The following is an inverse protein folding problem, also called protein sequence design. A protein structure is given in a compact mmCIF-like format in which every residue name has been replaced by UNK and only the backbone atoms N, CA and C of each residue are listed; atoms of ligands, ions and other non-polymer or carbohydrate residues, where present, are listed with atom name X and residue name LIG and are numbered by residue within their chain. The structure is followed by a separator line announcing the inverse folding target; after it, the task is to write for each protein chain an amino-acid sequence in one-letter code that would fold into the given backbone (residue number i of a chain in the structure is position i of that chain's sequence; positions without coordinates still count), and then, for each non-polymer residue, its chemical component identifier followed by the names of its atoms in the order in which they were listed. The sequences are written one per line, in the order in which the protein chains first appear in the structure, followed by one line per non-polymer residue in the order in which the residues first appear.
data_IF_899247109702
#
_entry.id   IF_899247109702
#
_cell.length_a   1.000
_cell.length_b   1.000
_cell.length_c   1.000
_cell.angle_alpha   90.00
_cell.angle_beta   90.00
_cell.angle_gamma   90.00
#
_symmetry.space_group_name_H-M   'P 1'
#
loop_
_entity.id
_entity.type
_entity.pdbx_description
1 polymer ?
#
# COMPACT_ATOMS: atom_id res chain seq x y z
N UNK A 1 -1.52 26.02 13.96
CA UNK A 1 -2.63 26.16 13.64
C UNK A 1 -2.71 26.22 12.12
N UNK A 2 -3.29 25.36 11.46
CA UNK A 2 -3.35 24.72 10.02
C UNK A 2 -4.52 26.41 9.79
N UNK A 3 -3.68 26.94 8.16
CA UNK A 3 -4.83 28.15 7.75
C UNK A 3 -5.63 27.32 6.72
N UNK A 4 -6.54 27.26 7.06
CA UNK A 4 -7.81 26.11 5.95
C UNK A 4 -7.68 27.01 5.28
N UNK A 5 -7.98 28.45 5.00
CA UNK A 5 -7.90 29.56 3.84
C UNK A 5 -7.41 29.16 2.64
N UNK A 6 -6.25 28.17 2.44
CA UNK A 6 -5.03 27.78 1.22
C UNK A 6 -5.19 26.51 1.07
N UNK A 7 -6.05 26.14 2.08
CA UNK A 7 -6.21 24.22 2.23
C UNK A 7 -7.80 23.73 1.17
N UNK A 8 -7.41 23.81 -0.42
CA UNK A 8 -8.86 23.20 -0.86
C UNK A 8 -8.61 21.86 -1.04
N UNK A 9 -9.70 21.45 -1.03
CA UNK A 9 -10.25 19.99 -1.06
C UNK A 9 -10.25 19.50 -2.57
N UNK A 10 -11.24 18.69 -3.15
CA UNK A 10 -11.32 17.83 -4.54
C UNK A 10 -12.38 18.30 -5.12
N UNK A 11 -13.41 19.19 -4.36
CA UNK A 11 -14.32 20.36 -5.20
C UNK A 11 -13.66 21.63 -5.31
N UNK A 12 -12.20 22.09 -4.49
CA UNK A 12 -11.71 23.25 -4.58
C UNK A 12 -12.14 24.42 -3.44
N UNK A 13 -13.14 23.60 -2.46
CA UNK A 13 -13.51 24.47 -1.26
C UNK A 13 -12.17 24.65 -0.52
N UNK A 14 -12.44 25.65 0.72
CA UNK A 14 -11.45 25.10 1.81
C UNK A 14 -12.17 25.25 3.09
N UNK A 15 -13.63 25.66 3.26
CA UNK A 15 -13.98 25.66 4.44
C UNK A 15 -14.82 24.50 4.90
N UNK A 16 -15.31 23.51 3.86
CA UNK A 16 -16.54 22.24 3.93
C UNK A 16 -15.51 21.06 4.90
N UNK A 17 -14.38 20.76 4.68
CA UNK A 17 -13.51 20.14 5.30
C UNK A 17 -13.77 20.01 7.08
N UNK A 18 -12.90 21.57 7.43
CA UNK A 18 -13.04 21.55 8.73
C UNK A 18 -14.21 21.44 9.56
N UNK A 19 -15.34 21.74 8.84
CA UNK A 19 -16.96 21.16 9.38
C UNK A 19 -17.42 20.19 9.52
N UNK A 20 -16.74 19.59 8.65
CA UNK A 20 -16.71 18.10 8.73
C UNK A 20 -16.09 17.30 9.40
N UNK A 21 -15.45 17.72 9.59
CA UNK A 21 -13.82 17.33 10.75
C UNK A 21 -14.91 17.24 11.77
N UNK A 22 -14.98 18.48 12.69
CA UNK A 22 -16.09 19.07 13.57
C UNK A 22 -17.24 17.74 13.82
N UNK A 23 -17.93 17.49 12.17
CA UNK A 23 -18.94 16.84 12.54
C UNK A 23 -18.61 15.13 12.69
N UNK A 24 -18.29 14.90 12.35
CA UNK A 24 -17.18 13.10 12.63
C UNK A 24 -17.00 13.25 13.87
N UNK A 25 -16.63 14.23 14.87
CA UNK A 25 -15.68 13.92 15.69
C UNK A 25 -16.96 13.92 16.78
N UNK A 26 -17.85 14.14 16.21
CA UNK A 26 -19.46 15.06 17.35
C UNK A 26 -20.33 13.13 17.29
N UNK A 27 -20.52 12.63 15.95
CA UNK A 27 -21.34 11.80 15.25
C UNK A 27 -20.52 10.92 14.53
N UNK A 28 -21.03 9.50 14.82
CA UNK A 28 -20.41 8.30 13.26
C UNK A 28 -21.55 8.33 12.59
N UNK A 29 -21.41 9.23 11.64
CA UNK A 29 -22.25 9.33 10.89
C UNK A 29 -21.98 8.57 9.48
N UNK A 30 -22.38 7.67 8.77
CA UNK A 30 -21.73 7.21 7.62
C UNK A 30 -21.55 8.42 6.10
N UNK A 31 -22.96 8.86 5.75
CA UNK A 31 -22.80 10.10 4.85
C UNK A 31 -21.87 11.33 5.11
N UNK A 32 -21.59 11.38 6.34
CA UNK A 32 -20.92 12.58 6.48
C UNK A 32 -19.44 11.99 6.37
N UNK A 33 -18.81 10.96 6.68
CA UNK A 33 -17.71 10.42 6.88
C UNK A 33 -17.73 9.88 5.31
N UNK A 34 -18.69 9.36 4.15
CA UNK A 34 -18.45 9.75 3.00
C UNK A 34 -17.94 10.51 2.34
N UNK A 35 -18.58 11.86 2.64
CA UNK A 35 -18.21 12.86 1.86
C UNK A 35 -17.05 13.70 2.24
N UNK A 36 -16.70 13.35 3.69
CA UNK A 36 -15.31 13.85 4.29
C UNK A 36 -14.36 13.06 3.30
N UNK A 37 -14.35 11.34 2.95
CA UNK A 37 -13.70 10.79 2.09
C UNK A 37 -13.46 10.85 0.61
N UNK A 38 -14.27 11.49 0.23
CA UNK A 38 -14.56 12.41 -1.39
C UNK A 38 -13.81 13.68 -1.49
N UNK A 39 -14.54 14.24 -0.50
CA UNK A 39 -13.55 15.76 -0.55
C UNK A 39 -12.01 15.47 -0.51
N UNK A 40 -11.45 14.55 1.10
CA UNK A 40 -10.19 14.18 0.73
C UNK A 40 -9.31 13.38 0.21
N UNK A 41 -9.63 12.30 -0.80
CA UNK A 41 -9.28 11.44 -1.10
C UNK A 41 -10.20 11.32 -2.70
N UNK A 42 -9.82 12.04 -3.83
CA UNK A 42 -10.34 11.20 -4.79
C UNK A 42 -9.63 10.35 -5.64
N UNK A 43 -10.60 9.57 -6.35
CA UNK A 43 -10.66 8.67 -7.70
C UNK A 43 -8.84 8.54 -7.67
N UNK A 44 -7.80 7.58 -8.38
CA UNK A 44 -6.84 7.56 -9.47
C UNK A 44 -5.80 8.76 -8.36
N UNK A 45 -5.47 7.90 -6.75
CA UNK A 45 -4.23 8.47 -5.81
C UNK A 45 -4.47 10.11 -5.84
N UNK A 46 -5.68 11.07 -5.85
CA UNK A 46 -5.36 12.12 -5.82
C UNK A 46 -5.59 12.81 -3.92
N UNK A 47 -4.52 13.34 -3.94
CA UNK A 47 -4.97 13.87 -2.49
C UNK A 47 -4.69 15.77 -2.93
N UNK A 48 -5.49 16.46 -1.70
CA UNK A 48 -5.17 17.77 -1.93
C UNK A 48 -4.63 18.16 -0.27
N UNK A 49 -4.31 19.68 -0.57
CA UNK A 49 -3.83 20.32 0.58
C UNK A 49 -4.87 19.96 1.54
N UNK A 50 -5.58 19.40 1.48
CA UNK A 50 -6.65 19.95 2.66
C UNK A 50 -6.76 18.48 3.33
N UNK A 51 -6.49 17.47 2.63
CA UNK A 51 -5.81 16.05 3.31
C UNK A 51 -4.84 15.95 3.90
N UNK A 52 -3.68 16.71 3.69
CA UNK A 52 -2.35 16.21 4.86
C UNK A 52 -2.97 17.66 5.55
N UNK A 53 -3.76 18.60 5.66
CA UNK A 53 -3.62 19.62 6.62
C UNK A 53 -4.93 18.73 8.31
N UNK A 54 -5.92 17.83 7.06
CA UNK A 54 -6.84 16.92 7.81
C UNK A 54 -6.28 16.09 9.00
N UNK A 55 -4.80 15.30 8.14
CA UNK A 55 -4.20 14.44 9.32
C UNK A 55 -3.98 14.38 10.69
N UNK A 56 -3.80 15.74 11.17
CA UNK A 56 -3.31 15.73 12.44
C UNK A 56 -5.12 16.04 13.39
N UNK A 57 -5.80 15.77 12.81
CA UNK A 57 -7.09 15.67 13.24
C UNK A 57 -7.47 13.98 13.69
N UNK A 58 -7.43 13.66 11.85
CA UNK A 58 -7.83 11.72 11.57
C UNK A 58 -7.03 11.32 12.66
N UNK A 59 -5.53 12.09 12.68
CA UNK A 59 -5.02 10.67 13.92
C UNK A 59 -5.68 10.74 15.09
N UNK A 60 -5.75 12.08 15.60
CA UNK A 60 -6.40 12.16 17.11
C UNK A 60 -7.87 11.32 17.29
N UNK A 61 -8.59 11.23 16.20
CA UNK A 61 -10.40 10.67 16.16
C UNK A 61 -9.58 8.76 15.65
N UNK A 62 -8.41 8.87 15.55
CA UNK A 62 -8.07 7.33 14.91
C UNK A 62 -8.11 6.10 16.01
N UNK A 63 -7.93 6.42 17.89
CA UNK A 63 -8.06 5.78 18.47
C UNK A 63 -9.47 5.64 19.16
N UNK A 64 -10.63 6.06 18.51
CA UNK A 64 -11.90 5.57 18.66
C UNK A 64 -12.32 5.19 17.39
N UNK A 65 -12.00 5.63 16.34
CA UNK A 65 -12.80 5.87 14.94
C UNK A 65 -11.38 4.97 13.87
N UNK A 66 -12.27 3.99 13.50
CA UNK A 66 -11.38 2.86 12.61
C UNK A 66 -11.91 3.37 11.01
N UNK A 67 -12.75 4.55 10.97
CA UNK A 67 -13.23 5.39 9.84
C UNK A 67 -12.03 6.02 9.83
N UNK A 68 -11.43 7.41 11.05
CA UNK A 68 -10.79 8.06 11.11
C UNK A 68 -9.61 7.24 10.42
N UNK A 69 -9.03 6.11 11.47
CA UNK A 69 -7.68 5.40 10.56
C UNK A 69 -7.38 4.85 9.57
N UNK A 70 -8.48 4.98 8.55
CA UNK A 70 -8.88 4.14 7.43
C UNK A 70 -8.62 5.24 6.38
N UNK A 71 -9.10 6.42 6.71
CA UNK A 71 -9.25 7.66 6.11
C UNK A 71 -7.77 8.29 6.16
N UNK A 72 -7.24 8.53 7.52
CA UNK A 72 -5.67 8.54 7.16
C UNK A 72 -4.61 7.57 6.84
N UNK A 73 -4.92 6.34 7.01
CA UNK A 73 -3.98 5.55 6.11
C UNK A 73 -4.11 5.59 4.40
N UNK A 74 -5.03 6.22 4.19
CA UNK A 74 -6.12 6.76 2.96
C UNK A 74 -4.81 7.41 2.28
N UNK A 75 -4.88 8.49 3.50
CA UNK A 75 -4.14 9.96 2.88
C UNK A 75 -2.50 9.12 2.69
N UNK A 76 -2.13 8.93 3.73
CA UNK A 76 -0.61 8.94 3.44
C UNK A 76 0.00 7.88 2.56
N UNK A 77 -1.19 6.96 2.17
CA UNK A 77 -1.22 5.89 0.58
C UNK A 77 -0.62 6.05 -0.12
N UNK A 78 -1.28 7.79 -0.67
CA UNK A 78 -1.31 8.50 -1.81
C UNK A 78 -0.52 9.53 -1.36
N UNK A 79 0.82 9.41 -0.63
CA UNK A 79 1.61 11.25 -0.54
C UNK A 79 2.82 10.34 -1.25
N UNK A 80 3.17 9.33 -1.49
CA UNK A 80 4.39 9.48 -2.48
C UNK A 80 3.94 10.01 -3.95
N UNK A 81 2.76 10.19 -4.13
CA UNK A 81 2.43 11.29 -5.97
C UNK A 81 2.88 12.76 -5.75
N UNK A 82 3.22 12.84 -6.68
CA UNK A 82 3.88 14.54 -6.27
C UNK A 82 2.60 15.07 -6.97
N UNK A 83 1.99 15.78 -5.48
CA UNK A 83 0.90 16.61 -5.38
C UNK A 83 1.23 18.05 -4.96
N UNK A 84 2.15 18.49 -4.98
CA UNK A 84 2.55 19.53 -4.96
C UNK A 84 2.77 19.85 -3.44
N UNK A 85 2.34 18.81 -2.39
CA UNK A 85 1.87 19.27 -0.90
C UNK A 85 2.93 18.52 0.01
N UNK A 86 4.42 18.39 -0.62
CA UNK A 86 5.58 17.91 0.03
C UNK A 86 5.75 18.48 1.61
N UNK A 87 6.07 20.11 1.71
CA UNK A 87 6.30 20.79 2.60
C UNK A 87 4.93 20.49 3.80
N UNK A 88 3.91 20.18 3.19
CA UNK A 88 2.23 19.94 4.13
C UNK A 88 2.75 18.56 5.13
N UNK A 89 2.92 17.56 3.73
CA UNK A 89 3.21 16.16 4.88
C UNK A 89 4.74 15.90 5.33
N UNK A 90 5.69 16.11 5.35
CA UNK A 90 6.82 17.11 6.10
C UNK A 90 6.65 17.68 7.70
N UNK A 91 5.48 18.56 7.66
CA UNK A 91 4.62 19.58 8.54
C UNK A 91 4.23 18.17 9.15
N UNK A 92 3.97 16.96 9.16
CA UNK A 92 3.03 16.12 9.56
C UNK A 92 3.74 14.67 10.14
N UNK A 93 5.21 14.73 9.80
CA UNK A 93 6.12 13.31 10.29
C UNK A 93 5.58 12.82 11.95
N UNK A 94 5.57 14.03 12.83
CA UNK A 94 5.30 13.39 14.41
C UNK A 94 3.99 12.76 14.06
N UNK A 95 3.04 13.19 13.03
CA UNK A 95 1.60 12.87 13.16
C UNK A 95 1.43 11.61 12.28
N UNK A 96 2.35 11.22 11.38
CA UNK A 96 2.52 10.19 10.28
C UNK A 96 3.23 8.99 11.08
N UNK A 97 3.95 9.46 12.11
CA UNK A 97 4.86 8.46 13.36
C UNK A 97 3.24 7.56 14.40
N UNK A 98 2.61 8.78 14.47
CA UNK A 98 1.69 8.13 15.28
C UNK A 98 0.52 7.79 14.97
N UNK A 99 0.07 7.49 13.75
CA UNK A 99 -0.93 7.04 12.73
C UNK A 99 0.30 5.52 12.38
N UNK A 100 1.28 5.45 12.24
CA UNK A 100 2.32 4.13 12.48
C UNK A 100 1.99 3.47 13.57
N UNK A 101 2.03 3.76 14.99
CA UNK A 101 1.19 3.30 16.07
C UNK A 101 0.02 2.86 15.80
N UNK A 102 -0.63 3.60 15.63
CA UNK A 102 -2.40 2.94 15.41
C UNK A 102 -2.65 2.27 14.99
N UNK A 103 -1.89 2.07 13.70
CA UNK A 103 -2.45 1.22 12.48
C UNK A 103 -1.36 -0.07 12.95
N UNK A 104 -0.67 -0.34 13.68
CA UNK A 104 0.43 -1.55 13.93
C UNK A 104 -0.48 -1.87 15.27
N UNK A 105 -1.36 -1.48 16.02
CA UNK A 105 -2.03 -1.94 17.15
C UNK A 105 -3.04 -2.61 16.46
N UNK A 106 -3.78 -1.29 15.57
CA UNK A 106 -4.93 -1.86 14.89
C UNK A 106 -5.12 -3.45 14.48
N UNK A 107 -3.71 -3.70 13.82
CA UNK A 107 -3.32 -4.70 12.93
C UNK A 107 -3.40 -6.41 13.90
N UNK A 108 -3.17 -5.73 15.28
CA UNK A 108 -3.14 -7.34 16.37
C UNK A 108 -4.08 -7.38 16.66
N UNK A 109 -5.09 -6.51 16.67
CA UNK A 109 -6.57 -6.91 17.15
C UNK A 109 -7.19 -7.90 15.78
N UNK A 110 -6.51 -8.30 14.46
CA UNK A 110 -6.61 -8.49 13.39
C UNK A 110 -7.96 -8.39 12.48
N UNK A 111 -8.21 -6.91 12.50
CA UNK A 111 -9.43 -6.47 11.54
C UNK A 111 -9.53 -7.40 10.45
N UNK A 112 -11.05 -7.28 10.43
CA UNK A 112 -11.30 -8.10 8.84
C UNK A 112 -12.30 -6.77 8.05
N UNK A 113 -11.51 -6.17 6.99
CA UNK A 113 -10.58 -6.81 6.38
C UNK A 113 -9.27 -6.02 6.98
N UNK A 114 -8.26 -6.74 6.51
CA UNK A 114 -6.89 -6.64 7.16
C UNK A 114 -6.01 -5.79 6.50
N UNK A 115 -5.87 -6.11 4.88
CA UNK A 115 -5.02 -5.69 3.97
C UNK A 115 -5.24 -4.21 3.73
N UNK A 116 -6.41 -3.03 3.41
CA UNK A 116 -6.08 -1.78 3.99
C UNK A 116 -5.10 -1.24 4.94
N UNK A 117 -5.58 -1.72 6.47
CA UNK A 117 -4.46 -1.67 7.50
C UNK A 117 -3.26 -1.47 7.19
N UNK A 118 -3.00 -3.08 6.22
CA UNK A 118 -1.29 -3.37 6.58
C UNK A 118 -0.68 -2.55 5.25
N UNK A 119 -1.25 -2.19 4.35
CA UNK A 119 -1.01 -1.28 3.18
C UNK A 119 -0.83 0.10 3.83
N UNK A 120 -1.59 0.90 4.24
CA UNK A 120 -1.22 1.67 5.10
C UNK A 120 -0.31 2.25 5.84
N UNK A 121 0.07 0.62 6.65
CA UNK A 121 1.23 1.11 7.92
C UNK A 121 2.68 1.04 6.62
N UNK A 122 2.58 0.09 5.49
CA UNK A 122 3.45 0.19 4.09
C UNK A 122 3.55 1.60 4.27
N UNK A 123 2.96 2.44 3.51
CA UNK A 123 3.29 3.94 3.38
C UNK A 123 3.86 4.57 4.75
N UNK A 124 3.26 4.55 5.99
CA UNK A 124 3.77 5.24 6.85
C UNK A 124 5.51 5.01 6.82
N UNK A 125 5.70 3.67 6.62
CA UNK A 125 7.11 3.58 6.49
C UNK A 125 7.62 3.62 5.03
N UNK A 126 7.30 4.57 4.45
CA UNK A 126 7.83 4.77 2.94
C UNK A 126 7.93 3.81 2.01
N UNK A 127 7.37 2.63 1.70
CA UNK A 127 7.17 1.51 1.41
C UNK A 127 6.10 1.72 0.73
N UNK A 128 6.12 2.22 -0.65
CA UNK A 128 5.01 3.20 -1.01
C UNK A 128 4.88 2.49 -2.61
N UNK A 129 5.91 1.45 -3.00
CA UNK A 129 5.22 0.95 -3.68
C UNK A 129 4.93 -0.60 -3.94
N UNK A 130 5.25 -1.05 -2.24
CA UNK A 130 4.59 -2.07 -2.11
C UNK A 130 2.93 -1.36 -1.56
N UNK A 131 3.22 -1.07 -0.49
CA UNK A 131 1.60 -0.02 -0.39
C UNK A 131 0.80 -0.03 -1.79
N UNK A 132 0.88 0.27 -2.99
CA UNK A 132 -0.27 0.42 -4.48
C UNK A 132 0.13 -0.84 -4.68
N UNK A 133 1.04 -1.58 -4.64
CA UNK A 133 0.96 -3.04 -4.96
C UNK A 133 0.19 -4.95 -4.62
N UNK A 134 0.64 -4.29 -3.56
CA UNK A 134 0.33 -6.11 -2.39
C UNK A 134 -0.65 -5.95 -2.03
N UNK A 135 -1.46 -7.25 -2.81
CA UNK A 135 -2.68 -7.61 -2.91
C UNK A 135 -2.95 -8.96 -2.11
N UNK A 136 -4.22 -9.02 -1.48
CA UNK A 136 -4.33 -10.43 -0.76
C UNK A 136 -3.53 -12.28 -1.39
N UNK A 137 -3.20 -11.76 -2.22
CA UNK A 137 -2.96 -13.22 -2.76
C UNK A 137 -3.88 -13.79 -3.38
N UNK A 138 -5.20 -13.09 -3.43
CA UNK A 138 -6.02 -14.32 -4.63
C UNK A 138 -5.96 -13.88 -5.65
N UNK A 139 -5.39 -13.08 -6.48
CA UNK A 139 -5.47 -12.65 -8.42
C UNK A 139 -4.28 -12.15 -8.35
N UNK A 140 -3.33 -12.27 -7.64
CA UNK A 140 -2.06 -11.04 -7.58
C UNK A 140 -1.04 -11.87 -8.92
N UNK A 141 -0.54 -10.77 -9.89
CA UNK A 141 0.17 -11.59 -11.16
C UNK A 141 1.11 -9.77 -11.13
N UNK A 142 2.55 -10.66 -11.09
CA UNK A 142 3.68 -9.40 -11.36
C UNK A 142 4.14 -9.73 -12.75
N UNK A 143 4.47 -8.33 -13.67
CA UNK A 143 5.05 -8.95 -14.86
C UNK A 143 6.36 -8.11 -14.87
N UNK A 144 7.27 -8.56 -14.69
CA UNK A 144 8.94 -8.47 -14.84
C UNK A 144 9.70 -8.67 -15.97
N UNK A 145 10.86 -8.06 -16.17
CA UNK A 145 11.68 -9.06 -17.35
C UNK A 145 12.77 -9.60 -16.79
N UNK A 146 13.05 -10.60 -17.58
CA UNK A 146 13.76 -11.20 -16.71
C UNK A 146 15.43 -10.63 -17.36
N UNK A 147 16.39 -10.43 -16.40
CA UNK A 147 17.40 -9.81 -16.68
C UNK A 147 18.36 -10.40 -17.69
N UNK A 148 18.36 -11.69 -17.93
CA UNK A 148 19.14 -12.14 -18.49
C UNK A 148 18.74 -12.32 -20.25
N UNK A 149 17.85 -12.02 -20.94
CA UNK A 149 17.61 -11.97 -21.70
C UNK A 149 16.26 -11.24 -22.21
N UNK A 150 15.95 -10.54 -20.89
CA UNK A 150 14.96 -9.12 -21.77
C UNK A 150 13.82 -9.74 -21.89
N UNK A 151 13.30 -10.80 -21.76
CA UNK A 151 11.51 -11.50 -22.17
C UNK A 151 10.51 -11.26 -21.12
N UNK A 152 9.89 -10.81 -20.81
CA UNK A 152 8.53 -10.34 -20.39
C UNK A 152 7.92 -11.45 -19.41
N UNK A 153 8.43 -11.58 -18.11
CA UNK A 153 7.65 -12.81 -17.57
C UNK A 153 6.67 -12.53 -16.59
N UNK A 154 5.27 -13.35 -16.98
CA UNK A 154 4.31 -12.86 -15.95
C UNK A 154 4.93 -14.04 -14.46
N UNK A 155 4.42 -13.53 -13.60
CA UNK A 155 4.60 -14.18 -12.13
C UNK A 155 3.00 -14.22 -11.28
N UNK A 156 2.74 -15.78 -11.47
CA UNK A 156 1.68 -15.73 -10.62
C UNK A 156 1.91 -16.29 -9.10
N UNK A 157 1.08 -15.36 -8.22
CA UNK A 157 1.61 -15.73 -6.64
C UNK A 157 -0.02 -15.39 -5.83
N UNK A 158 -0.47 -16.62 -5.82
CA UNK A 158 -1.61 -17.00 -4.88
C UNK A 158 -2.33 -18.07 -5.18
N UNK A 159 -4.04 -18.12 -5.29
CA UNK A 159 -4.73 -18.66 -5.63
C UNK A 159 -4.04 -19.26 -7.10
N UNK A 160 -4.22 -18.55 -8.24
CA UNK A 160 -3.94 -19.13 -9.45
C UNK A 160 -2.86 -19.95 -8.99
N UNK A 161 -2.17 -19.49 -8.91
CA UNK A 161 -0.52 -20.60 -8.30
C UNK A 161 0.35 -19.93 -8.08
N UNK A 162 1.76 -20.50 -7.74
CA UNK A 162 3.47 -20.20 -7.74
C UNK A 162 3.73 -19.99 -8.84
N UNK A 163 4.24 -19.82 -9.97
CA UNK A 163 4.61 -19.76 -10.67
C UNK A 163 5.42 -18.59 -11.71
N UNK A 164 6.32 -18.91 -12.55
CA UNK A 164 6.85 -17.92 -13.78
C UNK A 164 6.18 -18.61 -14.81
N UNK A 165 5.88 -17.74 -16.04
CA UNK A 165 5.37 -17.77 -17.11
C UNK A 165 5.90 -17.17 -18.50
N UNK A 166 5.85 -17.35 -19.99
CA UNK A 166 5.42 -16.47 -20.63
C UNK A 166 3.92 -16.50 -21.39
N UNK A 167 3.10 -15.08 -20.98
CA UNK A 167 2.16 -14.77 -21.80
C UNK A 167 2.02 -15.35 -22.95
N UNK A 168 1.41 -15.99 -23.61
CA UNK A 168 0.89 -16.44 -25.05
C UNK A 168 -0.84 -16.03 -25.19
N UNK A 169 -1.31 -15.21 -26.01
CA UNK A 169 -2.65 -14.22 -25.97
C UNK A 169 -3.67 -15.02 -26.03
N UNK A 170 -3.67 -16.62 -26.68
CA UNK A 170 -4.81 -17.64 -27.34
C UNK A 170 -4.13 -18.94 -25.65
N UNK A 171 -3.23 -19.41 -25.54
CA UNK A 171 -3.22 -20.04 -24.48
C UNK A 171 -2.91 -19.72 -22.98
N UNK A 172 -2.71 -18.73 -23.33
CA UNK A 172 -2.59 -17.85 -21.81
C UNK A 172 -0.93 -18.26 -21.16
N UNK A 173 -1.14 -18.62 -19.81
CA UNK A 173 0.56 -18.78 -19.30
C UNK A 173 1.03 -20.15 -19.89
N UNK A 174 2.23 -20.12 -20.74
CA UNK A 174 2.68 -21.06 -21.37
C UNK A 174 4.02 -21.31 -20.58
N UNK A 175 4.64 -22.68 -20.56
CA UNK A 175 6.22 -23.28 -19.83
C UNK A 175 6.47 -22.51 -18.72
N UNK A 176 5.27 -22.80 -17.85
CA UNK A 176 5.49 -22.48 -16.71
C UNK A 176 6.63 -23.12 -15.63
N UNK A 177 6.95 -22.34 -14.82
CA UNK A 177 8.00 -22.81 -13.66
C UNK A 177 7.76 -22.25 -12.73
N UNK A 178 7.75 -23.14 -11.65
CA UNK A 178 7.73 -23.03 -9.87
C UNK A 178 8.24 -21.70 -9.41
N UNK A 179 7.57 -21.11 -8.75
CA UNK A 179 8.47 -20.20 -7.79
C UNK A 179 8.95 -20.97 -6.80
N UNK A 180 10.22 -20.10 -6.32
CA UNK A 180 10.84 -20.83 -4.94
C UNK A 180 10.68 -19.66 -4.04
N UNK A 181 9.46 -20.03 -2.87
CA UNK A 181 9.93 -18.95 -1.75
C UNK A 181 11.03 -18.78 -1.41
N UNK A 182 11.31 -17.78 -0.65
CA UNK A 182 12.64 -17.25 0.55
C UNK A 182 12.21 -18.28 1.55
N UNK A 183 13.16 -18.37 2.30
CA UNK A 183 12.66 -18.89 3.78
C UNK A 183 12.86 -17.13 4.66
N UNK A 184 13.08 -17.56 5.78
CA UNK A 184 12.40 -16.45 6.74
C UNK A 184 13.68 -16.14 7.25
N UNK A 185 14.68 -16.64 7.17
CA UNK A 185 16.43 -16.57 7.03
C UNK A 185 16.97 -15.87 5.90
N UNK A 186 16.67 -16.08 4.84
CA UNK A 186 16.71 -14.98 3.39
C UNK A 186 15.82 -13.72 3.26
N UNK A 187 15.09 -13.68 3.87
CA UNK A 187 14.07 -12.36 4.10
C UNK A 187 15.32 -11.21 4.60
N UNK A 188 15.10 -10.22 4.03
CA UNK A 188 15.97 -8.64 4.74
C UNK A 188 15.04 -7.53 4.50
N UNK A 189 14.94 -6.28 4.47
CA UNK A 189 14.61 -5.33 4.56
C UNK A 189 13.05 -5.09 4.78
N UNK A 190 12.57 -4.77 3.92
CA UNK A 190 10.99 -4.76 3.69
C UNK A 190 10.44 -5.70 3.54
N UNK A 191 10.67 -6.96 2.92
CA UNK A 191 10.37 -8.21 2.57
C UNK A 191 9.89 -8.84 4.13
N UNK A 192 11.46 -8.91 4.79
CA UNK A 192 11.85 -9.66 6.03
C UNK A 192 10.46 -9.08 7.42
N UNK A 193 10.78 -7.54 7.48
CA UNK A 193 9.34 -6.90 8.17
C UNK A 193 8.22 -7.23 7.67
N UNK A 194 7.48 -7.16 6.39
CA UNK A 194 6.19 -7.67 6.17
C UNK A 194 5.79 -9.18 6.77
N UNK A 195 6.77 -9.58 6.25
CA UNK A 195 6.60 -11.47 6.58
C UNK A 195 6.57 -11.18 8.27
N UNK A 196 7.11 -10.74 8.67
CA UNK A 196 7.17 -10.90 10.68
C UNK A 196 6.20 -10.19 11.02
N UNK A 197 5.43 -9.11 10.54
CA UNK A 197 4.75 -8.31 10.80
C UNK A 197 2.78 -9.51 10.63
N UNK A 198 3.15 -9.94 9.31
CA UNK A 198 1.75 -11.07 8.80
C UNK A 198 1.97 -12.04 9.69
N UNK A 199 3.02 -12.65 10.15
CA UNK A 199 3.68 -14.27 10.78
C UNK A 199 2.92 -13.67 12.06
N UNK A 200 3.19 -12.80 12.86
CA UNK A 200 2.75 -12.48 14.21
C UNK A 200 1.48 -12.10 14.27
N UNK A 201 0.50 -11.49 13.34
CA UNK A 201 -0.61 -11.40 13.20
C UNK A 201 -1.31 -12.78 12.80
N UNK A 202 -0.94 -13.90 12.64
CA UNK A 202 -1.66 -15.26 12.36
C UNK A 202 -1.93 -15.02 10.55
N UNK A 203 -1.60 -14.53 9.55
CA UNK A 203 -2.07 -14.25 8.36
C UNK A 203 -1.30 -14.99 7.53
N UNK A 204 -1.50 -16.23 7.37
CA UNK A 204 -0.41 -17.13 6.81
C UNK A 204 -0.81 -16.79 5.43
N UNK A 205 -1.84 -16.84 4.41
CA UNK A 205 -1.46 -16.51 3.09
C UNK A 205 -1.10 -15.51 2.36
N UNK A 206 -1.09 -14.54 3.77
CA UNK A 206 -0.06 -13.40 3.27
C UNK A 206 1.34 -13.70 3.53
N UNK A 207 1.48 -14.32 4.63
CA UNK A 207 2.64 -14.70 5.00
C UNK A 207 3.48 -15.46 3.86
N UNK A 208 2.81 -16.41 2.82
CA UNK A 208 3.00 -17.14 2.08
C UNK A 208 3.48 -16.54 0.63
N UNK A 209 2.29 -15.52 0.29
CA UNK A 209 2.78 -14.95 -0.89
C UNK A 209 3.66 -14.11 -0.81
N UNK A 210 3.80 -13.17 0.63
CA UNK A 210 5.43 -12.52 0.49
C UNK A 210 6.50 -13.16 0.43
N UNK A 211 6.56 -14.40 1.06
CA UNK A 211 7.46 -15.54 0.66
C UNK A 211 8.02 -15.83 -0.59
N UNK A 212 6.77 -15.61 -1.34
CA UNK A 212 7.26 -15.79 -2.88
C UNK A 212 7.73 -15.09 -3.87
N UNK A 213 6.85 -13.69 -3.42
CA UNK A 213 7.22 -12.10 -3.87
C UNK A 213 8.73 -11.40 -3.24
N UNK A 214 8.78 -12.04 -2.55
CA UNK A 214 10.84 -12.28 -2.04
C UNK A 214 11.51 -13.30 -2.41
N UNK A 215 10.83 -14.13 -3.13
CA UNK A 215 11.77 -15.66 -3.36
C UNK A 215 12.29 -15.16 -4.82
N UNK A 216 12.32 -16.48 -5.32
CA UNK A 216 13.07 -16.62 -6.84
C UNK A 216 11.95 -17.30 -7.47
N UNK A 217 12.16 -16.66 -8.99
CA UNK A 217 11.91 -17.19 -10.25
C UNK A 217 12.80 -17.99 -11.30
N UNK A 218 12.12 -18.92 -12.42
CA UNK A 218 13.43 -18.92 -13.23
C UNK A 218 12.97 -18.77 -14.72
N UNK A 219 13.38 -18.07 -15.30
CA UNK A 219 13.10 -17.44 -16.76
C UNK A 219 12.63 -18.78 -17.36
N UNK A 220 11.02 -18.78 -18.21
CA UNK A 220 10.57 -19.87 -19.17
C UNK A 220 11.58 -20.18 -19.80
N UNK A 221 12.05 -18.96 -21.10
CA UNK A 221 12.75 -18.39 -22.34
C UNK A 221 14.77 -19.13 -21.76
N UNK A 222 15.28 -18.38 -20.93
CA UNK A 222 16.98 -18.96 -20.68
C UNK A 222 17.20 -19.67 -19.23
N UNK A 223 16.46 -19.79 -18.77
CA UNK A 223 16.32 -20.90 -17.56
C UNK A 223 17.15 -19.73 -16.53
N UNK A 224 17.60 -18.70 -16.59
CA UNK A 224 18.02 -17.66 -15.84
C UNK A 224 16.95 -17.86 -14.43
N UNK A 225 17.99 -17.61 -13.53
CA UNK A 225 17.43 -17.49 -11.94
C UNK A 225 17.57 -15.90 -11.20
N UNK A 226 16.47 -15.25 -10.80
CA UNK A 226 16.24 -14.15 -10.58
C UNK A 226 15.23 -13.55 -9.05
N UNK A 227 15.84 -12.67 -8.70
CA UNK A 227 14.46 -12.14 -7.58
C UNK A 227 13.30 -11.65 -7.87
N UNK A 228 12.14 -11.92 -7.18
CA UNK A 228 11.09 -11.44 -7.86
C UNK A 228 10.98 -10.02 -7.80
N UNK A 229 10.99 -9.69 -5.75
CA UNK A 229 10.66 -8.33 -5.65
C UNK A 229 11.66 -7.71 -6.21
N UNK A 230 13.10 -8.00 -6.53
CA UNK A 230 14.08 -7.13 -7.19
C UNK A 230 13.85 -6.00 -8.61
N UNK A 231 13.69 -7.53 -9.32
CA UNK A 231 13.28 -7.15 -10.89
C UNK A 231 11.82 -6.40 -10.50
N UNK A 232 10.91 -6.37 -10.12
CA UNK A 232 9.49 -5.87 -10.01
C UNK A 232 10.29 -4.16 -9.13
N UNK A 233 11.11 -4.35 -8.51
CA UNK A 233 11.50 -2.85 -8.00
C UNK A 233 12.02 -2.03 -8.86
N UNK A 234 13.17 -2.63 -9.47
CA UNK A 234 13.91 -2.23 -10.94
C UNK A 234 13.16 -1.70 -12.10
N UNK A 235 12.32 -2.50 -12.44
CA UNK A 235 11.42 -1.98 -13.19
C UNK A 235 9.89 -1.00 -13.00
N UNK A 236 9.64 -0.91 -11.37
CA UNK A 236 8.44 -0.02 -10.73
C UNK A 236 8.74 1.25 -10.21
N UNK A 237 10.15 1.14 -9.47
CA UNK A 237 10.61 2.27 -8.65
C UNK A 237 10.99 3.21 -9.21
N UNK A 238 10.62 4.43 -9.15
CA UNK A 238 11.29 6.00 -9.90
C UNK A 238 12.86 5.77 -9.53
N UNK A 239 13.39 5.84 -10.76
CA UNK A 239 14.99 6.03 -10.48
C UNK A 239 14.79 7.90 -9.64
N UNK A 240 14.72 7.22 -8.23
CA UNK A 240 15.16 8.47 -7.62
C UNK A 240 16.62 9.27 -8.37
N UNK A 241 15.75 10.30 -8.85
CA UNK A 241 17.92 11.23 -9.02
C UNK A 241 18.06 12.39 -7.83
#
# INVERSE_FOLDING_TARGET
MTDWTRMYDARGDTDQVPRLLDRVARQDDTGTWAELGFRLVLECDLVFPASFAALPHLVRLAEKSVRALGLAGEIVGRAAGHHGCDDLLRSCDGTVIALGDLLDRHLRTRPAPYLPAFRALLAVREQYHWASVLEDFSDDFYRVSCPACHVEVTLAIGDYGRYSAVRDWHAGDVDRRALRPASAEQLSGAGRWMYDTVVRDGRRKLAEGIAHLFGKAVCPCCASVFGVAEEYAAAYLPVMG
#
